data_IF_664255697836
#
_entry.id   IF_664255697836
#
_cell.length_a   1.000
_cell.length_b   1.000
_cell.length_c   1.000
_cell.angle_alpha   90.00
_cell.angle_beta   90.00
_cell.angle_gamma   90.00
#
_symmetry.space_group_name_H-M   'P 1'
#
loop_
_entity.id
_entity.type
_entity.pdbx_description
1 polymer ?
#
# COMPACT_ATOMS: atom_id res chain seq x y z
N UNK A 1 -23.17 -31.80 -10.56
CA UNK A 1 -22.59 -31.04 -10.01
C UNK A 1 -23.42 -29.43 -10.36
N UNK A 2 -23.38 -28.65 -8.75
CA UNK A 2 -24.13 -27.51 -9.27
C UNK A 2 -23.21 -26.88 -9.34
N UNK A 3 -23.20 -25.96 -10.63
CA UNK A 3 -22.35 -25.01 -11.01
C UNK A 3 -22.36 -23.46 -10.34
N UNK A 4 -22.14 -22.81 -9.42
CA UNK A 4 -22.52 -21.74 -9.06
C UNK A 4 -22.28 -20.79 -9.99
N UNK A 5 -23.80 -19.80 -9.84
CA UNK A 5 -23.59 -18.88 -10.80
C UNK A 5 -22.42 -17.81 -10.69
N UNK A 6 -21.87 -17.21 -11.41
CA UNK A 6 -20.92 -16.34 -11.78
C UNK A 6 -20.93 -15.36 -10.63
N UNK A 7 -22.41 -14.79 -10.36
CA UNK A 7 -22.85 -13.84 -9.46
C UNK A 7 -22.36 -14.02 -7.94
N UNK A 8 -21.88 -15.43 -7.96
CA UNK A 8 -21.64 -16.09 -6.32
C UNK A 8 -20.00 -16.20 -6.63
N UNK A 9 -19.29 -16.05 -7.76
CA UNK A 9 -17.68 -16.09 -7.43
C UNK A 9 -17.24 -14.84 -7.71
N UNK A 10 -18.01 -13.49 -8.03
CA UNK A 10 -17.50 -12.13 -8.80
C UNK A 10 -18.22 -11.34 -7.62
N UNK A 11 -17.95 -11.19 -6.31
CA UNK A 11 -18.06 -10.06 -5.75
C UNK A 11 -19.08 -8.74 -6.24
N UNK A 12 -20.68 -9.33 -6.77
CA UNK A 12 -21.63 -8.64 -7.15
C UNK A 12 -21.33 -7.60 -8.50
N UNK A 13 -20.89 -8.33 -9.28
CA UNK A 13 -20.62 -8.04 -10.73
C UNK A 13 -21.81 -8.94 -11.33
N UNK A 14 -23.14 -7.62 -11.91
CA UNK A 14 -23.58 -8.75 -12.40
C UNK A 14 -23.52 -8.52 -14.01
N UNK A 15 -23.17 -9.76 -15.03
CA UNK A 15 -22.91 -9.95 -15.99
C UNK A 15 -23.98 -10.59 -16.38
N UNK A 16 -25.23 -9.44 -16.86
CA UNK A 16 -26.05 -10.67 -18.15
C UNK A 16 -25.63 -9.96 -19.37
N UNK A 17 -25.72 -10.87 -20.16
CA UNK A 17 -24.90 -11.12 -21.40
C UNK A 17 -26.45 -10.75 -22.29
N UNK A 18 -26.26 -9.79 -23.26
CA UNK A 18 -27.58 -9.42 -23.70
C UNK A 18 -27.82 -10.68 -24.88
N UNK A 19 -28.70 -11.43 -24.65
CA UNK A 19 -28.72 -12.11 -25.73
C UNK A 19 -28.73 -13.17 -25.76
N UNK A 20 -28.22 -14.26 -24.84
CA UNK A 20 -28.15 -15.21 -24.77
C UNK A 20 -28.60 -15.76 -23.83
N UNK A 21 -29.81 -17.20 -23.91
CA UNK A 21 -30.08 -17.78 -22.59
C UNK A 21 -28.84 -18.69 -21.67
N UNK A 22 -28.29 -19.24 -22.55
CA UNK A 22 -26.91 -20.33 -22.18
C UNK A 22 -25.54 -19.79 -21.84
N UNK A 23 -25.29 -18.46 -21.93
CA UNK A 23 -23.96 -17.66 -21.88
C UNK A 23 -23.92 -17.31 -20.47
N UNK A 24 -22.43 -18.17 -19.74
CA UNK A 24 -21.21 -17.53 -18.76
C UNK A 24 -20.62 -17.40 -18.27
N UNK A 25 -20.04 -15.76 -18.20
CA UNK A 25 -19.20 -15.22 -17.92
C UNK A 25 -18.13 -15.53 -16.97
N UNK A 26 -16.88 -15.90 -17.22
CA UNK A 26 -16.05 -16.84 -16.19
C UNK A 26 -15.11 -15.65 -15.82
N UNK A 27 -14.47 -15.43 -14.86
CA UNK A 27 -13.30 -14.53 -14.32
C UNK A 27 -12.25 -15.52 -14.07
N UNK A 28 -11.19 -15.69 -15.16
CA UNK A 28 -10.19 -16.49 -14.64
C UNK A 28 -9.38 -16.52 -13.34
N UNK A 29 -9.28 -16.49 -12.46
CA UNK A 29 -8.52 -16.38 -11.13
C UNK A 29 -7.25 -16.93 -11.11
N UNK A 30 -6.99 -18.34 -11.51
CA UNK A 30 -5.55 -18.67 -11.43
C UNK A 30 -5.96 -19.74 -12.22
N UNK A 31 -4.62 -20.20 -13.57
CA UNK A 31 -4.30 -21.25 -14.03
C UNK A 31 -4.41 -20.99 -15.56
N UNK A 32 -4.27 -19.58 -15.99
CA UNK A 32 -4.43 -19.44 -17.51
C UNK A 32 -2.68 -18.37 -17.60
N UNK A 33 -1.83 -19.64 -17.58
CA UNK A 33 -0.67 -19.25 -18.09
C UNK A 33 -0.23 -19.03 -19.64
N UNK A 34 0.93 -18.24 -20.23
CA UNK A 34 0.86 -18.14 -21.98
C UNK A 34 1.20 -19.39 -22.33
N UNK A 35 1.81 -20.70 -21.83
CA UNK A 35 2.11 -21.74 -21.95
C UNK A 35 0.64 -22.71 -22.34
N UNK A 36 -0.10 -22.30 -21.52
CA UNK A 36 -2.06 -22.97 -21.40
C UNK A 36 -2.35 -22.59 -22.52
N UNK A 37 -2.43 -21.35 -22.91
CA UNK A 37 -2.83 -20.43 -24.13
C UNK A 37 -1.95 -21.03 -25.50
N UNK A 38 -0.13 -21.40 -25.37
CA UNK A 38 0.45 -21.35 -26.57
C UNK A 38 -0.12 -22.96 -27.08
N UNK A 39 -0.37 -23.55 -25.72
CA UNK A 39 -0.77 -25.12 -25.86
C UNK A 39 -2.05 -25.54 -26.91
N UNK A 40 -3.14 -24.10 -26.73
CA UNK A 40 -4.41 -24.63 -27.70
C UNK A 40 -5.55 -25.04 -26.65
N UNK A 41 -5.19 -25.47 -25.27
CA UNK A 41 -6.23 -25.79 -24.73
C UNK A 41 -6.25 -25.27 -23.63
N UNK A 42 -6.86 -25.29 -22.53
CA UNK A 42 -7.50 -24.57 -21.13
C UNK A 42 -8.18 -25.25 -20.25
N UNK A 43 -7.84 -25.28 -19.30
CA UNK A 43 -8.65 -25.98 -17.81
C UNK A 43 -9.98 -24.63 -17.10
N UNK A 44 -11.06 -24.80 -17.28
CA UNK A 44 -11.85 -24.08 -16.43
C UNK A 44 -12.66 -24.33 -15.68
N UNK A 45 -12.71 -24.84 -14.56
CA UNK A 45 -13.30 -25.50 -13.14
C UNK A 45 -13.90 -27.10 -13.54
N UNK A 46 -12.69 -27.62 -14.23
CA UNK A 46 -12.13 -28.87 -14.36
C UNK A 46 -12.84 -29.35 -16.34
N UNK A 47 -13.08 -28.64 -16.37
CA UNK A 47 -13.58 -28.68 -18.36
C UNK A 47 -12.36 -27.96 -18.87
N UNK A 48 -12.23 -28.98 -20.18
CA UNK A 48 -11.12 -28.66 -20.80
C UNK A 48 -11.56 -27.90 -21.97
N UNK A 49 -11.12 -26.65 -22.21
CA UNK A 49 -11.57 -26.11 -23.91
C UNK A 49 -10.20 -26.42 -24.73
N UNK A 50 -10.62 -26.52 -25.85
CA UNK A 50 -10.07 -26.23 -27.28
C UNK A 50 -9.90 -24.75 -27.96
N UNK A 51 -8.82 -24.39 -28.14
CA UNK A 51 -9.04 -23.07 -28.28
C UNK A 51 -8.71 -23.06 -29.74
N UNK A 52 -9.55 -22.04 -30.81
CA UNK A 52 -9.51 -21.61 -31.84
C UNK A 52 -8.21 -20.70 -31.86
N UNK A 53 -7.92 -20.68 -32.81
CA UNK A 53 -6.69 -19.64 -33.26
C UNK A 53 -7.06 -17.85 -33.01
N UNK A 54 -8.32 -17.76 -33.40
CA UNK A 54 -8.70 -16.22 -32.97
C UNK A 54 -8.91 -16.35 -31.45
N UNK A 55 -9.26 -17.10 -30.68
CA UNK A 55 -9.73 -17.24 -29.29
C UNK A 55 -8.58 -17.09 -28.70
N UNK A 56 -7.42 -18.09 -29.44
CA UNK A 56 -6.10 -17.93 -28.22
C UNK A 56 -5.72 -16.51 -28.59
N UNK A 57 -5.48 -16.07 -29.54
CA UNK A 57 -5.11 -14.65 -30.11
C UNK A 57 -5.59 -13.29 -29.31
N UNK A 58 -6.83 -13.31 -28.96
CA UNK A 58 -7.88 -12.83 -28.11
C UNK A 58 -7.56 -12.40 -26.20
N UNK A 59 -6.88 -14.59 -26.16
CA UNK A 59 -6.67 -14.42 -24.44
C UNK A 59 -4.77 -14.30 -24.52
N UNK A 60 -4.54 -14.08 -25.83
CA UNK A 60 -3.24 -13.56 -25.35
C UNK A 60 -3.10 -12.25 -25.19
N UNK A 61 -3.55 -11.10 -25.77
CA UNK A 61 -4.11 -9.90 -25.47
C UNK A 61 -4.60 -9.39 -24.29
N UNK A 62 -5.40 -9.98 -24.05
CA UNK A 62 -6.65 -9.98 -22.77
C UNK A 62 -5.27 -9.95 -21.80
N UNK A 63 -4.89 -10.96 -21.75
CA UNK A 63 -3.53 -11.79 -20.37
C UNK A 63 -2.42 -10.46 -20.43
N UNK A 64 -2.01 -10.19 -21.69
CA UNK A 64 -0.54 -9.20 -21.75
C UNK A 64 -0.97 -7.75 -21.23
N UNK A 65 -2.30 -6.99 -21.78
CA UNK A 65 -3.15 -6.37 -21.23
C UNK A 65 -3.07 -6.26 -19.62
N UNK A 66 -3.91 -7.47 -19.51
CA UNK A 66 -3.89 -7.50 -17.59
C UNK A 66 -2.33 -7.45 -16.98
N UNK A 67 -1.75 -7.64 -17.63
CA UNK A 67 -0.42 -7.98 -17.02
C UNK A 67 0.31 -6.60 -16.84
N UNK A 68 -0.10 -5.89 -17.91
CA UNK A 68 0.92 -4.30 -18.00
C UNK A 68 0.11 -3.97 -17.19
N UNK A 69 -1.27 -3.62 -16.88
CA UNK A 69 -2.10 -2.75 -16.18
C UNK A 69 -2.03 -3.56 -14.66
N UNK A 70 -1.92 -4.33 -14.35
CA UNK A 70 -1.29 -5.12 -12.99
C UNK A 70 0.05 -4.34 -12.77
N UNK A 71 1.23 -4.54 -13.70
CA UNK A 71 2.33 -3.39 -13.49
C UNK A 71 2.39 -2.31 -12.92
N UNK A 72 1.42 -1.90 -13.51
CA UNK A 72 1.40 0.05 -13.73
C UNK A 72 0.58 -0.38 -12.37
N UNK A 73 -0.11 -0.89 -11.83
CA UNK A 73 -1.00 -0.75 -10.22
C UNK A 73 0.45 -1.12 -9.68
N UNK A 74 1.19 -1.91 -9.79
CA UNK A 74 2.25 -2.31 -8.74
C UNK A 74 3.10 -1.22 -8.88
N UNK A 75 3.61 -0.40 -9.94
CA UNK A 75 4.65 0.37 -9.58
C UNK A 75 3.86 1.70 -8.82
N UNK A 76 2.44 1.73 -9.24
CA UNK A 76 2.05 3.21 -8.40
C UNK A 76 1.72 3.02 -7.30
N UNK A 77 1.37 1.58 -6.65
CA UNK A 77 1.79 1.19 -4.79
C UNK A 77 2.83 1.38 -4.23
N UNK A 78 4.03 0.97 -5.07
CA UNK A 78 5.01 1.36 -4.54
C UNK A 78 5.45 2.57 -4.56
N UNK A 79 5.01 3.61 -5.31
CA UNK A 79 5.25 5.31 -5.43
C UNK A 79 4.74 5.24 -4.07
N UNK A 80 3.42 5.12 -3.99
CA UNK A 80 2.59 5.69 -2.94
C UNK A 80 2.85 5.13 -1.86
N UNK A 81 3.61 4.12 -1.45
CA UNK A 81 4.14 3.46 0.00
C UNK A 81 5.44 4.68 -0.07
N UNK A 82 6.47 4.52 -0.91
CA UNK A 82 7.07 5.05 -0.66
C UNK A 82 7.43 6.58 -0.19
N UNK A 83 6.51 7.25 -0.59
CA UNK A 83 5.54 8.52 -0.56
C UNK A 83 5.71 8.82 0.74
N UNK A 84 4.86 7.84 1.69
CA UNK A 84 4.38 7.24 3.05
C UNK A 84 5.38 7.67 3.91
N UNK A 85 6.98 6.39 3.51
CA UNK A 85 7.90 6.05 4.56
C UNK A 85 8.80 7.28 4.18
N UNK A 86 8.82 8.38 2.81
CA UNK A 86 9.73 9.59 2.95
C UNK A 86 9.50 10.57 3.98
N UNK A 87 7.79 10.88 3.89
CA UNK A 87 7.11 11.64 5.16
C UNK A 87 7.49 11.08 6.47
N UNK A 88 7.65 9.69 6.50
CA UNK A 88 7.91 9.68 8.19
C UNK A 88 9.34 9.80 8.18
N UNK A 89 10.52 9.61 7.73
CA UNK A 89 11.79 10.19 7.36
C UNK A 89 12.44 11.57 8.30
N UNK A 90 11.14 12.56 6.97
CA UNK A 90 11.12 13.74 7.05
C UNK A 90 10.79 14.06 8.22
N UNK A 91 9.54 13.37 9.01
CA UNK A 91 9.18 14.10 10.14
C UNK A 91 10.33 13.32 11.52
N UNK A 92 10.78 12.30 11.33
CA UNK A 92 11.62 11.97 12.27
C UNK A 92 13.03 12.93 12.46
N UNK A 93 13.53 13.23 11.52
CA UNK A 93 14.85 14.04 11.24
C UNK A 93 14.30 15.74 11.70
N UNK A 94 12.94 16.09 11.77
CA UNK A 94 12.67 17.23 11.95
C UNK A 94 12.71 16.99 13.72
N UNK A 95 12.39 15.90 14.43
CA UNK A 95 12.09 16.04 15.83
C UNK A 95 13.63 15.45 16.26
N UNK A 96 14.24 15.25 15.52
CA UNK A 96 15.81 15.30 16.19
C UNK A 96 16.62 16.64 16.13
N UNK A 97 15.79 17.21 15.30
CA UNK A 97 16.57 18.72 15.14
C UNK A 97 15.46 19.74 15.80
N UNK A 98 14.29 19.35 16.14
CA UNK A 98 13.76 20.17 17.05
C UNK A 98 14.31 19.83 18.77
N UNK A 99 14.75 18.37 19.09
CA UNK A 99 14.60 18.26 20.02
C UNK A 99 16.26 19.05 20.33
N UNK A 100 16.71 19.18 19.53
CA UNK A 100 18.40 19.04 19.39
C UNK A 100 18.21 21.04 19.69
N UNK A 101 17.46 21.33 19.46
CA UNK A 101 17.55 22.84 19.00
C UNK A 101 17.15 23.45 20.73
N UNK A 102 15.87 22.42 21.34
CA UNK A 102 15.42 22.70 22.79
C UNK A 102 16.65 22.43 23.79
N UNK A 103 17.72 20.81 23.10
CA UNK A 103 18.74 20.94 23.90
C UNK A 103 19.39 22.34 24.13
N UNK A 104 19.81 23.01 23.16
CA UNK A 104 20.91 24.03 23.09
C UNK A 104 20.43 25.14 24.03
N UNK A 105 18.85 25.42 23.70
CA UNK A 105 18.30 26.16 24.70
C UNK A 105 18.10 26.25 26.17
N UNK A 106 18.20 25.00 26.84
CA UNK A 106 17.58 24.59 28.18
C UNK A 106 19.54 24.88 28.45
N UNK A 107 20.76 24.23 27.71
CA UNK A 107 21.74 24.32 27.70
C UNK A 107 22.33 25.24 28.14
N UNK A 108 21.34 26.35 27.14
CA UNK A 108 22.29 27.69 27.51
C UNK A 108 21.50 28.37 29.10
N UNK A 109 20.18 28.48 28.99
CA UNK A 109 19.66 28.76 30.06
C UNK A 109 20.23 28.16 31.51
N UNK A 110 20.88 26.42 31.78
CA UNK A 110 21.81 26.71 32.66
C UNK A 110 22.80 27.39 32.74
N UNK A 111 23.23 27.60 31.61
CA UNK A 111 24.72 28.28 31.56
C UNK A 111 25.07 29.58 31.74
N UNK A 112 23.78 30.60 32.03
CA UNK A 112 23.65 31.84 32.36
C UNK A 112 22.95 31.50 33.85
N UNK A 113 23.38 30.45 34.79
CA UNK A 113 22.85 30.24 36.50
C UNK A 113 21.34 30.31 36.56
N UNK A 114 20.74 30.11 35.08
CA UNK A 114 19.32 30.32 35.58
C UNK A 114 18.66 28.55 35.83
N UNK A 115 17.44 29.16 36.47
CA UNK A 115 16.82 27.97 37.18
C UNK A 115 15.46 27.19 36.02
N UNK A 116 15.85 26.42 35.63
CA UNK A 116 15.18 25.67 34.93
C UNK A 116 14.20 24.62 35.38
N UNK A 117 12.91 23.62 34.81
CA UNK A 117 12.52 22.98 35.62
C UNK A 117 12.92 21.34 35.28
N UNK A 118 12.79 21.03 36.20
CA UNK A 118 13.12 19.42 36.79
C UNK A 118 13.25 18.43 35.61
N UNK A 119 12.66 18.98 35.25
CA UNK A 119 11.94 17.97 33.26
C UNK A 119 13.12 17.99 32.12
N UNK A 120 13.11 19.36 32.27
CA UNK A 120 14.05 20.01 31.40
C UNK A 120 15.49 19.90 31.64
N UNK A 121 16.13 19.68 32.90
CA UNK A 121 17.29 19.07 33.16
C UNK A 121 17.35 17.73 32.72
N UNK A 122 16.54 17.37 33.06
CA UNK A 122 16.42 15.30 32.73
C UNK A 122 16.07 15.14 31.41
N UNK A 123 15.60 16.03 30.77
CA UNK A 123 15.62 15.85 29.11
C UNK A 123 17.07 16.21 28.23
N UNK A 124 17.96 17.47 29.06
CA UNK A 124 19.07 17.60 28.87
C UNK A 124 20.43 16.44 28.76
N UNK A 125 19.70 16.11 30.80
CA UNK A 125 21.14 15.17 30.50
C UNK A 125 20.83 13.62 30.00
N UNK A 126 19.51 13.41 29.60
CA UNK A 126 19.22 11.99 28.57
C UNK A 126 20.10 12.06 27.52
N UNK A 127 19.38 13.41 26.66
CA UNK A 127 20.12 13.33 25.21
C UNK A 127 21.17 14.18 24.84
N UNK A 128 21.78 14.63 25.60
CA UNK A 128 22.95 15.34 25.61
C UNK A 128 23.61 15.74 26.82
N UNK A 129 24.65 14.16 27.85
CA UNK A 129 24.90 14.63 29.04
C UNK A 129 26.23 15.43 29.14
N UNK A 130 26.98 15.67 27.28
CA UNK A 130 28.14 16.22 27.61
C UNK A 130 27.62 17.70 27.60
N UNK A 131 26.87 18.51 26.83
CA UNK A 131 26.21 19.40 27.08
C UNK A 131 25.78 19.91 28.77
N UNK A 132 24.93 19.30 29.02
CA UNK A 132 24.61 19.20 30.51
C UNK A 132 25.43 19.26 31.38
N UNK A 133 27.09 19.08 31.56
CA UNK A 133 28.05 19.09 32.38
C UNK A 133 28.86 20.54 32.02
N UNK A 134 28.92 20.69 30.09
CA UNK A 134 29.55 21.98 30.48
C UNK A 134 28.59 23.37 30.54
N UNK A 135 27.26 23.31 30.71
CA UNK A 135 26.29 24.03 31.11
C UNK A 135 26.09 24.26 32.37
N UNK A 136 26.02 23.11 33.16
CA UNK A 136 26.42 23.21 34.84
C UNK A 136 27.37 23.84 35.06
N UNK A 137 28.59 23.75 34.35
CA UNK A 137 30.54 24.05 34.76
C UNK A 137 30.56 25.60 34.65
N UNK A 138 29.68 26.24 33.40
CA UNK A 138 29.04 27.37 33.03
C UNK A 138 28.99 28.30 33.86
N UNK A 139 27.69 27.63 34.72
CA UNK A 139 26.86 27.93 35.96
C UNK A 139 27.24 28.58 36.69
N UNK A 140 28.24 28.19 37.14
CA UNK A 140 29.27 28.33 38.45
C UNK A 140 30.02 29.50 38.46
N UNK A 141 30.30 30.08 37.05
CA UNK A 141 30.67 31.44 37.00
C UNK A 141 29.73 32.62 36.50
N UNK A 142 28.45 31.98 36.62
CA UNK A 142 27.46 33.55 36.46
C UNK A 142 26.15 34.04 37.29
N UNK A 143 26.23 35.09 36.76
CA UNK A 143 25.66 35.77 38.08
C UNK A 143 24.11 35.95 38.10
N UNK A 144 23.63 35.87 36.70
CA UNK A 144 21.86 35.30 36.78
C UNK A 144 21.23 34.48 37.34
N UNK A 145 20.19 34.45 37.72
CA UNK A 145 19.35 33.56 38.80
C UNK A 145 17.82 33.65 38.45
N UNK A 146 17.84 33.94 36.75
CA UNK A 146 16.35 33.90 36.42
C UNK A 146 16.07 31.96 36.33
N UNK A 147 14.43 32.34 36.51
CA UNK A 147 13.60 31.40 36.17
C UNK A 147 12.85 31.38 34.88
N UNK A 148 12.90 29.96 34.57
CA UNK A 148 12.27 29.87 33.09
C UNK A 148 11.04 28.54 33.52
N UNK A 149 10.19 28.91 32.55
CA UNK A 149 9.40 28.10 32.04
C UNK A 149 10.00 26.68 31.32
N UNK A 150 9.38 25.79 31.37
CA UNK A 150 9.93 24.64 30.41
C UNK A 150 9.78 24.47 29.22
N UNK A 151 10.51 24.68 28.40
CA UNK A 151 11.20 24.67 27.01
C UNK A 151 10.30 23.08 26.21
N UNK A 152 9.26 22.35 27.09
CA UNK A 152 9.30 21.23 26.21
C UNK A 152 8.14 21.54 26.28
N UNK A 153 7.39 20.82 24.96
CA UNK A 153 5.95 20.53 24.67
C UNK A 153 5.74 19.46 24.15
N UNK A 154 4.09 18.90 24.30
CA UNK A 154 4.15 17.82 24.19
C UNK A 154 3.74 17.44 23.14
N UNK A 155 4.30 16.58 22.62
CA UNK A 155 3.67 16.24 21.29
C UNK A 155 3.41 14.67 20.79
N UNK A 156 1.81 15.19 20.14
CA UNK A 156 1.20 13.84 19.87
C UNK A 156 2.16 13.28 19.12
N UNK A 157 2.01 11.66 19.07
CA UNK A 157 2.46 10.50 18.49
C UNK A 157 1.95 10.92 16.96
N UNK A 158 2.16 10.66 15.60
CA UNK A 158 1.67 11.33 14.38
C UNK A 158 1.60 9.35 13.78
N UNK A 159 -0.02 9.53 13.14
CA UNK A 159 -0.31 8.66 12.65
C UNK A 159 0.13 8.18 11.27
N UNK A 160 0.61 7.19 10.70
CA UNK A 160 0.84 7.40 9.08
C UNK A 160 0.26 6.14 7.93
N UNK A 161 -0.94 6.18 7.30
CA UNK A 161 -1.43 5.54 6.54
C UNK A 161 -0.60 5.56 5.31
N UNK A 162 -0.26 3.75 5.44
CA UNK A 162 0.49 3.48 4.55
C UNK A 162 -0.30 2.54 3.10
N UNK A 163 -1.74 2.64 3.18
CA UNK A 163 -2.63 2.62 2.82
C UNK A 163 -2.97 3.69 2.05
N UNK A 164 -2.68 4.74 1.82
CA UNK A 164 -2.83 6.38 1.31
C UNK A 164 -2.49 6.21 -0.34
N UNK A 165 -4.04 6.25 -0.95
CA UNK A 165 -3.37 6.53 -2.63
C UNK A 165 -2.69 5.24 -3.33
N UNK A 166 -3.19 4.13 -2.08
CA UNK A 166 -2.90 2.58 -3.14
C UNK A 166 -4.32 2.05 -4.12
N UNK A 167 -4.25 1.50 -5.08
CA UNK A 167 -5.16 0.77 -5.71
C UNK A 167 -5.16 -0.54 -6.03
N UNK A 168 -6.36 -0.65 -4.90
CA UNK A 168 -6.53 -2.37 -5.18
C UNK A 168 -7.14 -2.89 -6.01
N UNK A 169 -6.82 -2.62 -7.34
CA UNK A 169 -7.61 -3.16 -8.68
C UNK A 169 -6.74 -3.98 -9.01
N UNK A 170 -7.72 -5.42 -9.38
CA UNK A 170 -6.44 -6.77 -10.11
C UNK A 170 -7.04 -6.38 -11.43
N UNK A 171 -5.99 -6.64 -12.67
CA UNK A 171 -6.99 -7.20 -14.17
C UNK A 171 -6.60 -8.65 -14.24
N UNK A 172 -7.75 -9.30 -14.69
CA UNK A 172 -7.75 -10.46 -14.65
C UNK A 172 -8.33 -11.02 -16.31
N UNK A 173 -7.94 -11.85 -16.69
CA UNK A 173 -8.72 -12.19 -18.06
C UNK A 173 -10.21 -12.71 -17.81
N UNK A 174 -11.73 -12.49 -18.28
CA UNK A 174 -12.58 -13.12 -18.48
C UNK A 174 -12.97 -13.90 -19.59
N UNK A 175 -13.57 -14.86 -19.63
CA UNK A 175 -14.02 -15.74 -21.12
C UNK A 175 -15.52 -15.77 -20.51
N UNK A 176 -16.36 -15.90 -21.91
CA UNK A 176 -17.53 -15.76 -21.95
C UNK A 176 -17.73 -17.48 -22.86
N UNK A 177 -18.53 -18.28 -21.78
CA UNK A 177 -18.75 -19.63 -22.18
C UNK A 177 -20.26 -19.78 -22.90
N UNK A 178 -20.62 -20.19 -23.78
CA UNK A 178 -22.05 -20.78 -24.34
C UNK A 178 -21.71 -22.46 -24.04
N UNK A 179 -23.08 -23.03 -23.51
CA UNK A 179 -23.40 -23.84 -23.13
C UNK A 179 -24.69 -24.72 -24.66
N UNK A 180 -24.43 -25.36 -25.47
CA UNK A 180 -25.29 -25.44 -26.56
C UNK A 180 -25.57 -27.45 -26.70
N UNK A 181 -25.80 -27.61 -27.69
CA UNK A 181 -26.41 -29.27 -27.81
C UNK A 181 -25.23 -29.99 -28.29
N UNK A 182 -24.06 -28.97 -28.97
CA UNK A 182 -22.36 -29.87 -29.15
C UNK A 182 -21.73 -29.78 -28.40
N UNK A 183 -22.04 -28.71 -27.14
CA UNK A 183 -20.81 -28.61 -25.58
C UNK A 183 -20.88 -27.60 -25.50
N UNK A 184 -20.09 -27.21 -24.51
CA UNK A 184 -19.21 -26.17 -24.10
C UNK A 184 -18.35 -25.02 -25.01
N UNK A 185 -18.60 -24.02 -25.57
CA UNK A 185 -17.58 -23.32 -26.32
C UNK A 185 -17.36 -22.07 -25.63
N UNK A 186 -16.04 -21.38 -25.75
CA UNK A 186 -15.66 -20.08 -25.71
C UNK A 186 -15.94 -19.37 -26.86
N UNK A 187 -16.73 -18.19 -26.27
CA UNK A 187 -17.55 -17.21 -27.21
C UNK A 187 -17.19 -15.97 -26.97
N UNK A 188 -16.18 -15.39 -26.23
CA UNK A 188 -15.90 -14.48 -25.54
C UNK A 188 -14.21 -14.54 -24.70
N UNK A 189 -13.81 -13.21 -24.68
CA UNK A 189 -12.60 -13.52 -24.05
C UNK A 189 -12.23 -11.63 -24.27
N UNK A 190 -12.32 -10.98 -22.79
CA UNK A 190 -12.34 -9.69 -22.10
C UNK A 190 -11.12 -9.53 -20.87
N UNK A 191 -10.74 -8.39 -20.86
CA UNK A 191 -10.09 -8.31 -19.59
C UNK A 191 -11.19 -7.60 -18.58
N UNK A 192 -11.10 -7.60 -17.55
CA UNK A 192 -11.79 -7.00 -16.26
C UNK A 192 -10.78 -6.82 -14.87
N UNK A 193 -11.45 -5.83 -14.25
CA UNK A 193 -11.16 -5.46 -13.02
C UNK A 193 -11.93 -6.01 -12.17
N UNK A 194 -10.80 -6.42 -11.24
CA UNK A 194 -11.75 -6.90 -9.48
C UNK A 194 -11.05 -6.27 -8.52
N UNK A 195 -11.93 -5.80 -7.58
CA UNK A 195 -10.93 -4.75 -6.86
C UNK A 195 -10.55 -6.20 -5.57
N UNK A 196 -9.26 -6.10 -5.55
CA UNK A 196 -8.74 -7.32 -4.06
C UNK A 196 -9.43 -6.88 -2.96
N UNK A 197 -9.98 -8.11 -2.70
CA UNK A 197 -10.87 -8.22 -1.07
C UNK A 197 -9.37 -8.05 -0.02
N UNK A 198 -9.26 -7.37 0.84
CA UNK A 198 -8.38 -7.72 1.65
C UNK A 198 -9.08 -8.72 2.83
N UNK A 199 -8.31 -9.86 2.72
CA UNK A 199 -9.08 -10.88 4.03
C UNK A 199 -8.42 -10.49 5.00
#
# INVERSE_FOLDING_TARGET
>A
MVIKSVNEILYGVKTDIPGSKNAKRVVVESGITLDAIQSGSINIDGDTFELSDEVREAMKEAFDKSMEENARIAEMNAAAHNMVVAEQQGDAIKSVMEDQAKAIEIAGRIAKGGRVPPEDEAFLLENNPDMYKLAKLAAMHAKEHERYKTALEEKEPKEYDYEKGQDNTMHRVAVDISTGDSGAEITGVSEVSVEKTSD
#
